data_IF_150438999713
#
_entry.id   IF_150438999713
#
_cell.length_a   1.000
_cell.length_b   1.000
_cell.length_c   1.000
_cell.angle_alpha   90.00
_cell.angle_beta   90.00
_cell.angle_gamma   90.00
#
_symmetry.space_group_name_H-M   'P 1'
#
loop_
_entity.id
_entity.type
_entity.pdbx_description
1 polymer ?
#
# COMPACT_ATOMS: atom_id res chain seq x y z
N UNK A 1 16.36 10.25 4.98
CA UNK A 1 15.75 11.46 4.91
C UNK A 1 14.71 11.45 5.13
N UNK A 2 14.20 11.36 6.70
CA UNK A 2 13.10 11.12 7.32
C UNK A 2 12.08 11.88 6.92
N UNK A 3 11.33 11.65 5.50
CA UNK A 3 10.19 12.73 4.90
C UNK A 3 8.85 11.40 4.90
N UNK A 4 7.68 12.36 5.51
CA UNK A 4 6.51 11.74 5.55
C UNK A 4 6.43 11.08 4.26
N UNK A 5 5.32 9.70 4.28
CA UNK A 5 5.09 9.46 3.11
C UNK A 5 4.11 10.36 2.33
N UNK A 6 4.12 10.52 1.00
CA UNK A 6 3.86 11.02 0.28
C UNK A 6 2.46 10.61 -1.15
N UNK A 7 3.11 9.23 -1.31
CA UNK A 7 2.46 8.77 -2.54
C UNK A 7 2.88 7.16 -2.64
N UNK A 8 1.72 6.63 -2.99
CA UNK A 8 2.05 5.10 -2.62
C UNK A 8 3.10 3.90 -2.99
N UNK A 9 3.87 4.41 -3.67
CA UNK A 9 5.38 4.26 -3.84
C UNK A 9 6.01 4.26 -2.54
N UNK A 10 5.67 5.03 -1.59
CA UNK A 10 6.36 5.13 0.00
C UNK A 10 6.17 3.62 0.53
N UNK A 11 4.79 2.75 0.18
CA UNK A 11 5.10 1.57 0.68
C UNK A 11 6.15 0.33 1.44
N UNK A 12 7.34 0.48 -0.34
CA UNK A 12 8.02 -0.22 -0.45
C UNK A 12 9.18 0.35 0.29
N UNK A 13 9.27 1.47 0.96
CA UNK A 13 10.62 2.32 1.47
C UNK A 13 10.69 1.33 2.54
N UNK A 14 12.49 1.38 2.29
CA UNK A 14 12.91 -0.32 3.21
C UNK A 14 12.77 -0.08 4.65
N UNK A 15 12.87 0.71 5.13
CA UNK A 15 12.41 1.12 6.77
C UNK A 15 10.86 0.85 6.91
N UNK A 16 9.88 0.63 6.20
CA UNK A 16 8.42 0.07 6.44
C UNK A 16 8.67 -1.75 5.80
N UNK A 17 9.49 -2.06 5.85
CA UNK A 17 9.57 -3.77 6.15
C UNK A 17 9.10 -4.44 6.67
N UNK A 18 8.19 -5.42 6.74
CA UNK A 18 6.99 -5.91 7.71
C UNK A 18 6.66 -5.19 8.09
N UNK A 19 6.30 -4.28 7.80
CA UNK A 19 5.53 -2.90 9.00
C UNK A 19 4.59 -2.17 8.62
N UNK A 20 4.11 -2.90 7.37
CA UNK A 20 2.70 -2.22 6.56
C UNK A 20 1.51 -2.93 6.82
N UNK A 21 0.64 -2.10 7.78
CA UNK A 21 -1.21 -2.65 7.88
C UNK A 21 -1.80 -2.23 6.30
N UNK A 22 -2.54 -3.20 5.88
CA UNK A 22 -3.67 -2.90 5.15
C UNK A 22 -4.99 -3.38 5.49
N UNK A 23 -5.74 -2.22 5.72
CA UNK A 23 -7.39 -2.31 6.13
C UNK A 23 -7.78 -2.20 4.22
N UNK A 24 -8.48 -3.57 4.13
CA UNK A 24 -9.38 -3.47 2.90
C UNK A 24 -8.79 -5.38 2.33
N UNK A 25 -9.49 -5.46 1.20
CA UNK A 25 -9.12 -7.04 0.46
C UNK A 25 -8.45 -6.82 -0.56
N UNK A 26 -8.36 -7.83 -1.07
CA UNK A 26 -7.20 -8.07 -2.82
C UNK A 26 -7.13 -6.55 -3.22
N UNK A 27 -8.37 -6.22 -3.46
CA UNK A 27 -8.65 -4.49 -4.67
C UNK A 27 -7.25 -3.60 -3.70
N UNK A 28 -7.70 -3.15 -2.34
CA UNK A 28 -6.55 -2.56 -1.67
C UNK A 28 -4.92 -2.74 -1.80
N UNK A 29 -4.78 -3.77 -1.95
CA UNK A 29 -3.18 -4.60 -2.43
C UNK A 29 -2.91 -4.28 -4.10
N UNK A 30 -3.71 -5.06 -4.60
CA UNK A 30 -3.59 -4.31 -6.26
C UNK A 30 -4.36 -2.68 -6.71
N UNK A 31 -4.72 -1.47 -5.84
CA UNK A 31 -4.68 -0.37 -5.86
C UNK A 31 -3.11 -0.10 -5.65
N UNK A 32 -2.82 -0.22 -4.23
CA UNK A 32 -1.19 0.41 -4.16
C UNK A 32 -0.30 0.11 -5.24
N UNK A 33 -0.14 -1.59 -5.46
CA UNK A 33 0.85 -1.55 -6.25
C UNK A 33 0.78 -0.90 -8.05
N UNK A 34 -0.58 -1.62 -8.16
CA UNK A 34 -0.73 0.00 -9.73
C UNK A 34 -0.58 1.36 -9.64
N UNK A 35 -1.12 1.91 -8.41
CA UNK A 35 -0.72 3.42 -8.19
C UNK A 35 0.64 3.45 -7.89
N UNK A 36 1.75 2.61 -7.34
CA UNK A 36 3.28 2.79 -7.14
C UNK A 36 3.79 2.74 -8.29
N UNK A 37 3.15 2.16 -9.60
CA UNK A 37 3.94 2.02 -10.74
C UNK A 37 3.40 3.37 -11.82
N UNK A 38 2.79 4.13 -11.41
CA UNK A 38 2.25 5.29 -11.53
C UNK A 38 0.83 4.97 -12.65
N UNK A 39 -0.03 3.70 -12.06
CA UNK A 39 -1.15 3.50 -13.04
C UNK A 39 -2.63 3.63 -12.16
N UNK A 40 -3.17 4.20 -13.06
CA UNK A 40 -4.71 3.79 -12.29
C UNK A 40 -5.09 2.81 -11.57
N UNK A 41 -5.84 3.10 -10.82
CA UNK A 41 -6.57 1.87 -9.69
C UNK A 41 -7.46 1.15 -10.49
N UNK A 42 -8.05 1.78 -11.37
CA UNK A 42 -8.93 1.09 -12.43
C UNK A 42 -8.87 0.32 -14.00
N UNK A 43 -7.23 0.46 -14.00
CA UNK A 43 -6.72 -0.02 -15.20
C UNK A 43 -7.14 -1.43 -15.42
N UNK A 44 -7.88 -1.26 -16.58
CA UNK A 44 -8.57 -2.95 -17.12
C UNK A 44 -7.67 -3.66 -17.66
N UNK A 45 -6.80 -2.80 -18.66
CA UNK A 45 -5.57 -3.63 -19.60
C UNK A 45 -4.67 -3.03 -19.15
N UNK A 46 -4.01 -4.40 -18.47
CA UNK A 46 -2.78 -4.64 -18.07
C UNK A 46 -1.36 -4.60 -19.06
N UNK A 47 -2.06 -4.41 -20.22
CA UNK A 47 -0.95 -4.29 -21.81
C UNK A 47 -1.03 -3.31 -22.32
N UNK A 48 -1.80 -1.68 -22.08
CA UNK A 48 -2.46 -0.61 -22.05
C UNK A 48 -1.09 0.10 -21.64
N UNK A 49 -0.19 0.52 -22.22
CA UNK A 49 0.97 1.52 -21.88
C UNK A 49 0.92 2.52 -21.81
N UNK A 50 1.07 3.55 -21.23
CA UNK A 50 1.05 5.23 -21.25
C UNK A 50 1.05 5.79 -19.88
N UNK A 51 2.12 6.02 -19.36
CA UNK A 51 3.09 7.10 -19.83
C UNK A 51 4.59 6.42 -19.80
N UNK A 52 5.11 6.03 -20.07
CA UNK A 52 7.17 5.85 -19.83
C UNK A 52 6.81 4.41 -20.75
N UNK A 53 7.74 4.04 -21.66
CA UNK A 53 7.94 3.25 -22.81
C UNK A 53 8.46 1.58 -21.70
N UNK A 54 8.23 0.61 -22.42
CA UNK A 54 9.22 -1.09 -21.67
C UNK A 54 7.57 -1.84 -21.68
N UNK A 55 7.71 -3.08 -22.33
CA UNK A 55 6.80 -4.06 -22.32
C UNK A 55 6.73 -4.83 -20.65
N UNK A 56 7.05 -4.20 -19.63
CA UNK A 56 7.48 -4.56 -18.54
C UNK A 56 5.90 -4.44 -17.66
N UNK A 57 5.34 -3.50 -17.74
CA UNK A 57 4.09 -3.25 -16.81
C UNK A 57 3.46 -4.04 -15.84
N UNK A 58 2.85 -5.48 -16.76
CA UNK A 58 2.41 -6.49 -15.66
C UNK A 58 3.98 -6.62 -15.08
N UNK A 59 5.04 -7.04 -15.10
CA UNK A 59 5.54 -7.39 -14.66
C UNK A 59 5.90 -6.94 -13.39
N UNK A 60 6.25 -5.59 -13.39
CA UNK A 60 6.37 -4.37 -12.59
C UNK A 60 5.14 -4.13 -11.24
N UNK A 61 4.01 -4.50 -11.78
CA UNK A 61 2.74 -4.71 -10.36
C UNK A 61 2.81 -5.63 -9.79
N UNK A 62 3.01 -7.05 -11.06
CA UNK A 62 3.45 -8.37 -10.10
C UNK A 62 4.16 -8.34 -8.94
N UNK A 63 5.14 -7.70 -9.32
CA UNK A 63 6.58 -7.96 -8.62
C UNK A 63 5.70 -7.04 -7.17
N UNK A 64 5.69 -5.57 -7.24
CA UNK A 64 4.90 -4.71 -6.28
C UNK A 64 4.26 -5.50 -5.20
N UNK A 65 2.88 -6.51 -6.19
CA UNK A 65 1.91 -7.35 -5.26
C UNK A 65 3.27 -8.41 -4.08
N UNK A 66 4.29 -8.61 -5.19
CA UNK A 66 4.74 -9.93 -4.37
C UNK A 66 5.68 -9.55 -3.38
N UNK A 67 6.61 -8.29 -3.51
CA UNK A 67 7.05 -7.54 -2.59
C UNK A 67 6.16 -7.03 -1.45
N UNK A 68 4.85 -6.58 -1.61
CA UNK A 68 4.16 -6.26 -0.96
C UNK A 68 3.67 -7.07 0.16
N UNK A 69 2.88 -8.63 -0.69
CA UNK A 69 2.77 -9.48 0.20
C UNK A 69 3.82 -10.15 1.00
N UNK A 70 5.36 -10.23 0.79
CA UNK A 70 6.09 -11.32 1.30
C UNK A 70 7.10 -10.52 1.78
N UNK A 71 7.07 -9.14 1.91
CA UNK A 71 8.21 -8.10 2.37
C UNK A 71 7.91 -7.11 3.32
N UNK A 72 6.84 -6.57 2.65
CA UNK A 72 6.42 -5.01 3.27
C UNK A 72 5.21 -5.57 4.62
N UNK A 73 4.54 -6.83 3.76
CA UNK A 73 3.09 -6.51 4.98
C UNK A 73 3.50 -7.07 5.98
N UNK A 74 2.92 -6.55 7.31
CA UNK A 74 2.75 -6.88 8.81
C UNK A 74 1.39 -7.54 8.92
N UNK A 75 -0.11 -7.26 8.57
CA UNK A 75 -1.09 -7.45 7.96
C UNK A 75 -2.34 -6.96 7.29
N UNK A 76 -2.86 -7.56 6.92
CA UNK A 76 -3.90 -7.42 5.41
C UNK A 76 -5.41 -7.91 6.52
N UNK A 77 -5.88 -7.28 6.99
CA UNK A 77 -6.97 -7.61 7.88
C UNK A 77 -7.75 -6.38 8.61
N UNK A 78 -9.06 -6.63 8.53
CA UNK A 78 -9.99 -5.20 8.07
C UNK A 78 -10.22 -4.88 9.73
N UNK A 79 -10.24 -5.60 10.63
CA UNK A 79 -9.75 -5.53 11.98
C UNK A 79 -9.34 -4.88 12.82
N UNK A 80 -7.86 -5.91 12.35
CA UNK A 80 -6.25 -5.79 13.13
C UNK A 80 -5.89 -4.88 12.50
N UNK A 81 -6.15 -3.98 11.37
CA UNK A 81 -4.69 -3.47 11.19
C UNK A 81 -4.81 -1.63 11.21
N UNK A 82 -5.54 -1.66 12.27
CA UNK A 82 -5.83 -0.27 13.22
C UNK A 82 -4.96 -0.50 14.08
N UNK A 83 -5.59 -1.92 14.80
CA UNK A 83 -4.52 -1.96 16.21
C UNK A 83 -3.26 -2.01 16.22
N UNK A 84 -2.95 -2.71 14.93
CA UNK A 84 -1.30 -2.63 14.45
C UNK A 84 -0.59 -1.43 14.40
N UNK A 85 -1.42 -0.44 14.20
CA UNK A 85 -1.28 1.06 13.61
C UNK A 85 -1.09 1.65 15.16
N UNK A 86 -1.81 1.73 15.95
CA UNK A 86 -2.36 2.03 17.62
C UNK A 86 -1.04 1.45 18.33
N UNK A 87 -0.40 0.46 17.84
CA UNK A 87 0.67 -0.46 19.06
C UNK A 87 1.80 0.46 18.60
N UNK A 88 1.84 0.79 17.44
CA UNK A 88 3.32 1.21 16.88
C UNK A 88 3.81 -0.43 16.19
N UNK A 89 3.40 -1.68 16.02
CA UNK A 89 3.41 -2.84 15.17
C UNK A 89 3.95 -2.23 13.98
N UNK A 90 3.30 -1.47 13.24
CA UNK A 90 2.90 -1.25 11.87
C UNK A 90 3.24 0.23 11.96
N UNK A 91 4.09 0.72 10.95
CA UNK A 91 4.85 2.51 10.79
C UNK A 91 4.15 2.94 9.72
N UNK A 92 3.19 2.61 8.93
CA UNK A 92 2.28 2.64 7.77
C UNK A 92 1.32 1.90 7.81
N UNK A 93 0.39 2.65 7.45
CA UNK A 93 -1.29 1.59 7.38
C UNK A 93 -1.95 2.39 5.80
N UNK A 94 -2.92 1.68 4.71
CA UNK A 94 -3.24 1.61 3.95
C UNK A 94 -5.12 1.36 3.74
N UNK A 95 -6.10 2.62 4.12
CA UNK A 95 -7.39 1.49 4.29
C UNK A 95 -8.00 2.74 4.01
N UNK A 96 -9.80 2.75 4.60
CA UNK A 96 -10.32 3.53 4.70
C UNK A 96 -10.26 4.68 5.49
N UNK A 97 -10.78 6.17 5.09
CA UNK A 97 -10.01 7.11 6.08
C UNK A 97 -11.21 7.17 7.36
N UNK A 98 -12.25 6.46 7.14
CA UNK A 98 -13.23 6.65 8.21
C UNK A 98 -12.41 5.99 9.85
N UNK A 99 -11.75 5.01 9.22
CA UNK A 99 -10.72 4.40 10.42
C UNK A 99 -9.91 4.87 10.98
N UNK A 100 -9.16 5.26 10.04
CA UNK A 100 -7.67 6.21 10.10
C UNK A 100 -8.23 6.95 11.37
N UNK A 101 -9.03 8.29 10.74
CA UNK A 101 -9.70 9.30 11.29
C UNK A 101 -10.83 9.24 12.98
N UNK A 102 -11.39 8.03 12.78
CA UNK A 102 -11.29 7.30 14.39
C UNK A 102 -10.64 7.26 15.25
N UNK A 103 -9.39 6.59 14.27
CA UNK A 103 -8.19 6.92 15.43
C UNK A 103 -7.33 7.71 15.71
N UNK A 104 -7.32 8.79 14.70
CA UNK A 104 -6.69 10.10 15.12
C UNK A 104 -7.43 10.72 16.25
N UNK A 105 -8.65 10.85 16.74
CA UNK A 105 -9.66 11.40 17.38
C UNK A 105 -9.46 10.89 18.40
N UNK A 106 -8.74 9.76 19.15
CA UNK A 106 -8.88 8.62 19.98
C UNK A 106 -7.53 9.33 20.58
N UNK A 107 -6.71 9.87 20.11
CA UNK A 107 -4.79 9.99 20.23
C UNK A 107 -4.53 11.86 20.24
N UNK A 108 -6.11 12.51 20.31
CA UNK A 108 -5.75 13.83 20.58
C UNK A 108 -6.80 14.67 22.03
#
# INVERSE_FOLDING_TARGET
>A
KDRPPCDWADLWRPEFKGKVAIGGGARTMLTAALRAEGRSANAEDMRQAGVGGGGGGRDAVRNRLTDLRRQQLLVQDDAQYIQALSCGDAWIAAGPSDDILSLARRSS
#
